data_IF_190285381621
#
_entry.id   IF_190285381621
#
_cell.length_a   1.000
_cell.length_b   1.000
_cell.length_c   1.000
_cell.angle_alpha   90.00
_cell.angle_beta   90.00
_cell.angle_gamma   90.00
#
_symmetry.space_group_name_H-M   'P 1'
#
loop_
_entity.id
_entity.type
_entity.pdbx_description
1 polymer ?
#
# COMPACT_ATOMS: atom_id res chain seq x y z
N UNK A 1 8.24 10.35 -7.12
CA UNK A 1 8.17 10.06 -5.97
C UNK A 1 7.00 10.91 -5.33
N UNK A 2 5.98 10.63 -4.73
CA UNK A 2 4.72 11.43 -4.11
C UNK A 2 5.30 11.99 -2.70
N UNK A 3 5.27 13.67 -2.18
CA UNK A 3 5.46 14.12 -1.41
C UNK A 3 5.47 13.12 -0.28
N UNK A 4 6.69 13.18 1.12
CA UNK A 4 6.38 12.94 2.28
C UNK A 4 5.46 13.59 2.89
N UNK A 5 4.24 12.55 3.48
CA UNK A 5 3.26 13.47 4.15
C UNK A 5 3.33 13.29 6.22
N UNK A 6 3.83 14.32 6.82
CA UNK A 6 4.24 14.33 8.04
C UNK A 6 3.42 13.51 8.76
N UNK A 7 4.16 12.35 8.95
CA UNK A 7 3.75 11.76 10.95
C UNK A 7 2.97 12.91 11.97
N UNK A 8 1.15 11.78 12.17
CA UNK A 8 0.54 12.65 13.34
C UNK A 8 1.15 11.61 14.63
N UNK A 9 0.71 12.63 16.11
CA UNK A 9 1.07 11.83 17.06
C UNK A 9 0.30 10.75 17.46
N UNK A 10 -1.10 10.58 16.88
CA UNK A 10 -1.99 9.65 17.08
C UNK A 10 -2.03 8.63 16.06
N UNK A 11 -0.71 8.45 15.28
CA UNK A 11 -1.05 7.83 13.67
C UNK A 11 -0.52 6.09 14.22
N UNK A 12 -1.41 5.65 13.38
CA UNK A 12 -1.57 4.30 13.58
C UNK A 12 -1.13 3.42 12.63
N UNK A 13 -0.75 2.43 12.42
CA UNK A 13 -0.26 1.52 11.18
C UNK A 13 1.36 1.51 10.56
N UNK A 14 2.06 2.53 11.64
CA UNK A 14 3.46 2.50 11.24
C UNK A 14 4.05 1.68 10.86
N UNK A 15 4.04 0.57 11.20
CA UNK A 15 4.98 -0.58 12.12
C UNK A 15 5.58 -1.17 10.34
N UNK A 16 7.02 -1.02 10.24
CA UNK A 16 7.32 -1.44 9.19
C UNK A 16 7.58 -0.51 7.71
N UNK A 17 6.60 0.39 7.57
CA UNK A 17 6.84 1.60 6.64
C UNK A 17 8.07 2.16 6.24
N UNK A 18 7.99 2.51 5.62
CA UNK A 18 9.07 3.22 5.08
C UNK A 18 8.65 4.72 5.07
N UNK A 19 9.73 5.47 5.99
CA UNK A 19 9.73 7.08 5.92
C UNK A 19 11.10 7.77 5.67
N UNK A 20 10.77 9.29 4.85
CA UNK A 20 11.95 9.89 5.23
C UNK A 20 11.89 10.86 6.12
N UNK A 21 13.56 11.08 6.39
CA UNK A 21 13.84 12.03 7.13
C UNK A 21 13.71 13.74 6.31
N UNK A 22 12.97 14.72 7.14
CA UNK A 22 12.19 15.72 6.74
C UNK A 22 13.49 16.89 7.16
N UNK A 23 14.60 16.65 7.84
CA UNK A 23 15.58 17.48 8.25
C UNK A 23 16.85 16.52 8.19
N UNK A 24 17.82 17.46 7.88
CA UNK A 24 19.47 17.03 7.62
C UNK A 24 19.72 16.67 9.30
N UNK A 25 19.45 17.02 10.05
CA UNK A 25 19.86 16.44 11.81
C UNK A 25 18.40 16.32 12.25
N UNK A 26 18.18 14.59 12.26
CA UNK A 26 17.34 14.39 13.03
C UNK A 26 17.58 14.34 14.34
N UNK A 27 16.67 14.90 15.12
CA UNK A 27 16.34 14.68 16.75
C UNK A 27 15.93 13.83 17.62
N UNK A 28 16.02 13.37 18.95
CA UNK A 28 15.00 12.69 19.68
C UNK A 28 14.03 13.60 20.78
N UNK A 29 13.07 13.37 21.31
CA UNK A 29 12.32 14.46 21.66
C UNK A 29 12.87 15.04 23.20
N UNK A 30 14.47 14.60 23.49
CA UNK A 30 14.99 15.60 23.94
C UNK A 30 15.74 16.85 23.35
N UNK A 31 15.53 16.61 21.93
CA UNK A 31 16.58 17.64 20.88
C UNK A 31 17.57 17.07 20.69
N UNK A 32 18.27 15.95 21.01
CA UNK A 32 19.60 15.37 20.55
C UNK A 32 19.62 14.80 19.52
N UNK A 33 20.70 14.71 19.00
CA UNK A 33 21.16 14.61 17.82
C UNK A 33 20.58 12.56 17.82
N UNK A 34 20.04 12.46 16.67
CA UNK A 34 19.47 10.63 16.74
C UNK A 34 20.66 9.88 16.08
N UNK A 35 20.77 9.26 16.78
CA UNK A 35 22.32 7.94 16.30
C UNK A 35 21.79 7.39 15.03
N UNK A 36 21.83 8.17 13.92
CA UNK A 36 22.12 7.48 12.89
C UNK A 36 23.15 8.39 11.99
N UNK A 37 23.48 6.98 10.49
CA UNK A 37 24.61 7.83 9.71
C UNK A 37 24.08 9.10 9.00
N UNK A 38 25.92 9.81 8.77
CA UNK A 38 25.43 10.77 8.43
C UNK A 38 24.75 10.38 6.60
N UNK A 39 23.97 11.05 6.29
CA UNK A 39 23.21 11.24 4.68
C UNK A 39 22.23 9.86 4.72
N UNK A 40 22.38 9.37 6.00
CA UNK A 40 20.73 8.87 5.94
C UNK A 40 19.29 9.52 5.45
N UNK A 41 18.48 9.52 4.67
CA UNK A 41 17.23 9.99 3.83
C UNK A 41 16.23 8.98 4.12
N UNK A 42 16.35 7.79 4.32
CA UNK A 42 15.33 6.66 4.13
C UNK A 42 15.70 5.94 5.23
N UNK A 43 14.48 5.88 6.14
CA UNK A 43 14.16 4.76 7.24
C UNK A 43 12.93 4.12 7.37
N UNK A 44 13.11 2.96 7.78
CA UNK A 44 12.14 1.95 8.42
C UNK A 44 11.31 2.17 9.70
N UNK A 45 10.00 2.77 9.92
CA UNK A 45 9.85 2.61 11.13
C UNK A 45 9.25 0.80 11.82
N UNK A 46 10.01 1.18 12.88
CA UNK A 46 9.84 -0.29 13.91
C UNK A 46 8.74 -0.50 14.94
N UNK A 47 7.82 0.81 15.12
CA UNK A 47 7.06 1.17 15.96
C UNK A 47 5.42 1.22 15.26
N UNK A 48 4.17 0.86 15.64
CA UNK A 48 3.27 0.80 15.29
C UNK A 48 2.65 2.24 15.38
N UNK A 49 2.72 2.94 16.37
CA UNK A 49 2.30 4.17 16.77
C UNK A 49 3.62 5.19 17.23
N UNK A 50 3.51 6.63 17.22
CA UNK A 50 4.54 7.30 18.00
C UNK A 50 3.94 6.86 19.47
N UNK A 51 5.42 6.82 20.33
CA UNK A 51 5.62 6.46 21.75
C UNK A 51 5.00 7.71 22.26
N UNK A 52 5.16 7.64 24.24
CA UNK A 52 4.84 8.78 24.69
C UNK A 52 5.74 9.62 24.46
N UNK A 53 6.93 9.97 24.40
CA UNK A 53 7.76 11.00 24.34
C UNK A 53 7.91 11.47 22.61
N UNK A 54 6.43 11.40 22.05
CA UNK A 54 6.38 11.53 20.15
C UNK A 54 7.62 11.33 19.46
N UNK A 55 8.38 10.03 19.70
CA UNK A 55 9.08 9.39 19.08
C UNK A 55 8.72 8.41 18.53
N UNK A 56 9.21 8.26 17.32
CA UNK A 56 9.16 6.53 16.65
C UNK A 56 10.75 5.74 16.59
N UNK A 57 10.91 4.69 16.83
CA UNK A 57 11.87 4.12 16.81
C UNK A 57 12.09 3.55 15.07
N UNK A 58 13.60 4.10 14.55
CA UNK A 58 13.65 3.84 13.44
C UNK A 58 14.86 3.39 13.31
N UNK A 59 15.36 2.68 11.95
CA UNK A 59 16.69 1.91 11.54
C UNK A 59 16.58 2.55 9.56
N UNK A 60 17.94 2.57 9.45
CA UNK A 60 18.16 2.63 7.80
C UNK A 60 17.80 1.46 7.50
N UNK A 61 17.41 1.60 6.21
CA UNK A 61 16.95 0.12 5.63
C UNK A 61 18.13 -0.85 5.58
N UNK A 62 19.27 -0.22 4.96
CA UNK A 62 20.60 -0.97 5.12
C UNK A 62 21.33 -1.76 6.02
N UNK A 63 20.99 -0.96 7.45
CA UNK A 63 20.94 -1.53 9.14
C UNK A 63 20.37 -1.30 9.63
N UNK A 64 19.72 -2.62 9.90
CA UNK A 64 18.37 -3.01 10.70
C UNK A 64 18.77 -2.67 12.05
N UNK A 65 20.01 -3.39 12.51
CA UNK A 65 20.85 -3.24 13.76
C UNK A 65 20.54 -1.85 14.70
N UNK A 66 20.86 -0.47 13.78
CA UNK A 66 21.15 0.71 14.09
C UNK A 66 19.65 1.20 14.46
N UNK A 67 19.02 0.64 15.08
CA UNK A 67 18.06 1.56 16.12
C UNK A 67 17.78 3.15 16.31
N UNK A 68 17.65 4.31 16.04
CA UNK A 68 17.82 5.12 16.56
C UNK A 68 16.35 5.85 17.18
N UNK A 69 16.07 6.83 18.09
CA UNK A 69 14.74 7.55 18.17
C UNK A 69 14.72 9.39 17.38
N UNK A 70 13.60 9.01 16.71
CA UNK A 70 13.66 10.36 15.93
C UNK A 70 11.97 11.20 16.36
N UNK A 71 11.93 12.36 16.71
CA UNK A 71 10.79 12.78 16.80
C UNK A 71 9.95 12.32 15.50
N UNK A 72 8.73 12.35 15.78
CA UNK A 72 7.18 11.87 14.91
C UNK A 72 7.35 13.00 14.03
N UNK A 73 7.34 14.18 14.28
CA UNK A 73 6.76 15.35 13.50
C UNK A 73 8.53 15.96 12.13
N UNK A 74 9.49 14.96 12.34
CA UNK A 74 10.80 15.37 11.71
C UNK A 74 10.46 13.81 10.69
N UNK A 75 9.71 13.05 10.50
CA UNK A 75 9.32 11.94 9.76
C UNK A 75 8.14 12.29 8.76
N UNK A 76 8.41 11.81 7.54
CA UNK A 76 7.30 12.13 6.35
C UNK A 76 7.20 10.57 5.81
N UNK A 77 5.90 9.70 6.19
CA UNK A 77 5.67 8.62 5.47
C UNK A 77 6.17 8.94 3.76
N UNK A 78 6.50 7.49 3.64
CA UNK A 78 6.56 7.58 1.94
C UNK A 78 5.41 6.58 1.44
N UNK A 79 4.58 7.59 1.04
CA UNK A 79 3.13 6.36 0.34
C UNK A 79 3.81 5.70 -0.76
N UNK A 80 3.46 4.05 -0.73
CA UNK A 80 4.19 4.49 -2.08
C UNK A 80 3.42 4.11 -3.14
N UNK A 81 3.62 4.94 -4.67
CA UNK A 81 3.11 5.00 -5.59
C UNK A 81 2.74 3.68 -5.83
N UNK A 82 1.22 3.30 -6.58
CA UNK A 82 0.44 2.26 -7.08
C UNK A 82 0.00 2.63 -8.56
N UNK A 83 0.21 1.63 -9.04
CA UNK A 83 0.13 1.39 -10.71
C UNK A 83 -1.33 0.67 -10.46
N UNK A 84 -2.22 0.98 -11.07
CA UNK A 84 -3.46 0.23 -11.42
C UNK A 84 -3.84 -0.33 -12.50
N UNK A 85 -3.96 -1.38 -13.06
CA UNK A 85 -4.37 -2.45 -13.77
C UNK A 85 -5.94 -3.07 -14.42
N UNK A 86 -6.35 -2.70 -15.41
CA UNK A 86 -7.63 -2.92 -15.65
C UNK A 86 -7.45 -4.31 -16.70
N UNK A 87 -7.45 -5.43 -16.40
CA UNK A 87 -7.67 -6.51 -17.19
C UNK A 87 -8.53 -6.88 -18.56
N UNK A 88 -8.61 -7.10 -19.18
CA UNK A 88 -9.18 -7.19 -20.64
C UNK A 88 -9.06 -8.45 -21.11
N UNK A 89 -9.95 -9.37 -20.38
CA UNK A 89 -10.41 -10.03 -21.03
C UNK A 89 -11.82 -9.99 -22.51
N UNK A 90 -11.70 -11.16 -23.32
CA UNK A 90 -12.27 -10.89 -24.99
C UNK A 90 -13.76 -9.90 -24.55
N UNK A 91 -13.63 -9.34 -25.11
CA UNK A 91 -15.13 -8.28 -24.82
C UNK A 91 -15.13 -6.87 -23.53
N UNK A 92 -14.24 -6.93 -22.97
CA UNK A 92 -14.17 -6.09 -21.77
C UNK A 92 -13.75 -4.57 -22.09
N UNK A 93 -13.84 -3.38 -21.30
CA UNK A 93 -13.00 -2.79 -21.57
C UNK A 93 -12.52 -1.94 -19.79
N UNK A 94 -12.10 -0.85 -19.58
CA UNK A 94 -11.11 -0.24 -18.69
C UNK A 94 -12.60 -0.40 -17.88
N UNK A 95 -13.70 0.33 -17.79
CA UNK A 95 -14.77 0.69 -17.56
C UNK A 95 -15.24 -0.78 -16.39
N UNK A 96 -15.19 -1.49 -17.33
CA UNK A 96 -16.46 -3.01 -17.04
C UNK A 96 -15.42 -4.30 -17.01
N UNK A 97 -13.87 -4.00 -16.50
CA UNK A 97 -12.83 -5.12 -16.78
C UNK A 97 -13.12 -6.39 -16.20
N UNK A 98 -12.05 -7.41 -16.53
CA UNK A 98 -12.73 -8.42 -16.24
C UNK A 98 -11.84 -9.17 -14.85
N UNK A 99 -11.12 -8.00 -14.15
CA UNK A 99 -10.54 -7.82 -12.74
C UNK A 99 -9.29 -7.14 -12.95
N UNK A 100 -8.92 -6.59 -11.41
CA UNK A 100 -8.30 -5.29 -11.41
C UNK A 100 -7.03 -6.01 -10.70
N UNK A 101 -5.57 -5.13 -10.98
CA UNK A 101 -4.30 -5.62 -10.69
C UNK A 101 -4.19 -4.35 -10.06
N UNK A 102 -3.16 -4.23 -9.40
CA UNK A 102 -2.16 -3.22 -8.80
C UNK A 102 -0.83 -3.40 -8.23
N UNK A 103 0.18 -2.61 -8.77
CA UNK A 103 1.37 -2.76 -8.43
C UNK A 103 1.71 -1.88 -7.23
N UNK A 104 2.40 -2.20 -5.93
CA UNK A 104 2.54 -1.02 -5.32
C UNK A 104 4.08 -0.43 -5.26
N UNK A 105 4.74 0.36 -5.62
CA UNK A 105 6.34 0.32 -5.90
C UNK A 105 6.95 0.89 -4.55
N UNK A 106 6.84 -0.39 -3.89
CA UNK A 106 8.02 -0.70 -2.45
C UNK A 106 9.49 -0.93 -3.25
N UNK A 107 10.43 -0.72 -2.14
CA UNK A 107 11.85 -0.64 -1.79
C UNK A 107 11.89 -1.78 -1.56
N UNK A 108 12.98 -2.97 -2.04
CA UNK A 108 13.42 -3.14 -2.62
C UNK A 108 12.78 -3.68 -3.96
N UNK A 109 11.69 -4.42 -4.22
CA UNK A 109 11.05 -4.94 -5.26
C UNK A 109 9.89 -4.44 -4.77
N UNK A 110 8.84 -3.88 -5.71
CA UNK A 110 7.45 -3.73 -5.92
C UNK A 110 6.45 -5.06 -5.86
N UNK A 111 5.44 -4.99 -5.38
CA UNK A 111 4.51 -5.99 -4.97
C UNK A 111 3.30 -6.13 -5.72
N UNK A 112 3.29 -6.85 -6.84
CA UNK A 112 1.84 -6.78 -7.50
C UNK A 112 0.36 -7.60 -6.75
N UNK A 113 -0.97 -6.91 -6.46
CA UNK A 113 -1.96 -7.58 -6.13
C UNK A 113 -3.06 -7.88 -7.04
N UNK A 114 -4.12 -8.54 -7.21
CA UNK A 114 -5.07 -8.62 -7.68
C UNK A 114 -6.28 -8.88 -6.89
N UNK A 115 -7.51 -8.16 -7.18
CA UNK A 115 -8.80 -7.82 -6.38
C UNK A 115 -9.55 -9.03 -6.73
N UNK A 116 -10.01 -9.46 -5.57
CA UNK A 116 -10.95 -10.43 -5.68
C UNK A 116 -12.49 -10.33 -5.08
N UNK A 117 -13.09 -11.32 -5.53
CA UNK A 117 -14.71 -12.07 -5.37
C UNK A 117 -14.70 -11.45 -3.70
N UNK A 118 -13.74 -11.91 -2.47
CA UNK A 118 -13.36 -11.50 -1.45
C UNK A 118 -13.61 -10.22 -0.90
N UNK A 119 -13.45 -9.23 -1.62
CA UNK A 119 -13.47 -7.46 -1.57
C UNK A 119 -11.89 -7.45 -1.14
N UNK A 120 -10.95 -8.32 -1.40
CA UNK A 120 -9.56 -7.99 -0.47
C UNK A 120 -8.84 -8.00 -1.71
N UNK A 121 -7.88 -7.26 -1.81
CA UNK A 121 -6.45 -7.72 -2.38
C UNK A 121 -5.57 -8.71 -2.10
N UNK A 122 -5.14 -9.29 -2.70
CA UNK A 122 -4.50 -10.99 -2.70
C UNK A 122 -2.82 -10.44 -3.25
N UNK A 123 -1.45 -11.04 -3.20
CA UNK A 123 -0.67 -11.32 -3.65
C UNK A 123 -0.70 -11.98 -5.34
N UNK A 124 -0.04 -11.34 -6.47
CA UNK A 124 -0.29 -12.21 -7.43
C UNK A 124 1.07 -12.11 -8.52
N UNK A 125 1.48 -12.86 -9.10
CA UNK A 125 2.82 -12.69 -10.04
C UNK A 125 1.84 -12.10 -11.62
N UNK A 126 0.73 -12.47 -11.30
CA UNK A 126 0.37 -11.90 -13.17
C UNK A 126 1.07 -10.83 -13.69
N UNK A 127 1.25 -9.64 -13.43
CA UNK A 127 2.43 -8.52 -14.37
C UNK A 127 3.53 -9.35 -14.35
N UNK A 128 4.22 -10.24 -13.61
CA UNK A 128 5.43 -10.14 -13.76
C UNK A 128 5.58 -11.38 -14.73
N UNK A 129 4.82 -12.57 -14.82
CA UNK A 129 4.46 -13.48 -15.89
C UNK A 129 3.89 -12.40 -17.07
N UNK A 130 3.41 -11.72 -17.37
CA UNK A 130 3.34 -11.15 -18.54
C UNK A 130 4.17 -10.40 -19.04
N UNK A 131 5.47 -9.83 -18.34
CA UNK A 131 6.39 -9.53 -18.79
C UNK A 131 7.37 -10.36 -19.30
N UNK A 132 7.21 -11.89 -18.92
CA UNK A 132 7.92 -13.69 -19.35
C UNK A 132 6.98 -13.80 -20.45
N UNK A 133 6.29 -13.05 -20.97
CA UNK A 133 5.04 -13.63 -21.96
C UNK A 133 4.10 -14.10 -22.49
N UNK A 134 3.36 -14.16 -20.29
CA UNK A 134 2.43 -15.08 -20.68
C UNK A 134 1.14 -13.92 -20.49
N UNK A 135 0.95 -13.45 -21.92
CA UNK A 135 -0.17 -12.19 -22.55
C UNK A 135 -1.30 -12.88 -23.15
N UNK A 136 -1.72 -13.99 -22.40
CA UNK A 136 -3.14 -14.84 -22.82
C UNK A 136 -3.68 -13.22 -22.42
N UNK A 137 -4.24 -12.77 -21.73
CA UNK A 137 -5.32 -11.52 -21.61
C UNK A 137 -4.40 -10.32 -20.73
N UNK A 138 -4.98 -9.43 -21.90
CA UNK A 138 -4.60 -7.58 -21.81
C UNK A 138 -4.95 -7.18 -20.51
N UNK A 139 -3.89 -6.37 -20.39
CA UNK A 139 -4.51 -5.32 -19.83
C UNK A 139 -3.47 -3.79 -19.97
N UNK A 140 -4.65 -2.51 -19.46
CA UNK A 140 -4.56 -1.58 -19.68
C UNK A 140 -4.22 -0.51 -18.32
N UNK A 141 -3.28 0.17 -18.23
CA UNK A 141 -3.17 0.93 -16.91
C UNK A 141 -4.26 2.22 -16.84
N UNK A 142 -4.77 1.95 -15.56
CA UNK A 142 -5.84 3.04 -15.65
C UNK A 142 -5.85 4.14 -13.97
N UNK A 143 -6.25 4.76 -13.99
CA UNK A 143 -6.20 5.74 -12.97
C UNK A 143 -6.50 5.62 -11.62
N UNK A 144 -6.60 5.59 -10.36
CA UNK A 144 -6.91 5.32 -9.01
C UNK A 144 -7.99 5.94 -8.91
N UNK A 145 -8.90 6.82 -9.40
CA UNK A 145 -9.88 7.20 -9.83
C UNK A 145 -11.14 6.00 -10.50
N UNK A 146 -10.83 5.45 -11.68
CA UNK A 146 -10.84 4.67 -12.72
C UNK A 146 -11.29 3.13 -11.80
N UNK A 147 -10.28 2.57 -11.16
CA UNK A 147 -10.03 1.71 -10.17
C UNK A 147 -11.15 1.33 -9.18
N UNK A 148 -10.80 2.81 -8.39
CA UNK A 148 -12.28 2.81 -7.25
C UNK A 148 -13.79 3.04 -7.61
N UNK A 149 -13.86 3.39 -8.93
CA UNK A 149 -15.24 3.37 -9.69
C UNK A 149 -15.36 1.72 -9.90
N UNK A 150 -14.50 1.35 -10.29
CA UNK A 150 -14.43 -0.22 -10.56
C UNK A 150 -15.38 -1.11 -9.24
N UNK A 151 -14.30 -0.82 -8.52
CA UNK A 151 -14.63 -1.22 -7.32
C UNK A 151 -15.48 -1.08 -6.48
N UNK A 152 -16.45 0.20 -6.41
CA UNK A 152 -17.73 0.47 -5.81
C UNK A 152 -18.84 -0.30 -6.51
N UNK A 153 -18.64 0.07 -7.61
CA UNK A 153 -19.17 -0.72 -8.48
C UNK A 153 -20.00 -2.71 -8.74
N UNK A 154 -18.50 -3.60 -8.07
CA UNK A 154 -18.58 -4.76 -7.63
C UNK A 154 -19.20 -4.72 -6.56
N UNK A 155 -18.83 -3.70 -5.17
CA UNK A 155 -19.28 -3.52 -4.00
C UNK A 155 -20.68 -3.55 -3.87
N UNK A 156 -21.28 -2.97 -5.00
CA UNK A 156 -22.66 -2.63 -4.95
C UNK A 156 -23.10 -4.07 -5.51
N UNK A 157 -23.07 -4.42 -6.78
CA UNK A 157 -23.34 -5.78 -7.11
C UNK A 157 -23.28 -6.80 -6.41
N UNK A 158 -22.30 -6.90 -5.82
CA UNK A 158 -21.72 -8.11 -4.76
C UNK A 158 -22.94 -8.21 -3.72
N UNK A 159 -23.08 -6.62 -2.78
CA UNK A 159 -24.10 -6.64 -1.92
C UNK A 159 -25.31 -6.93 -2.30
N UNK A 160 -25.71 -7.02 -3.42
CA UNK A 160 -26.97 -6.73 -3.79
C UNK A 160 -27.42 -8.76 -4.19
N UNK A 161 -26.23 -9.13 -4.80
CA UNK A 161 -26.31 -10.91 -4.88
C UNK A 161 -26.13 -11.64 -3.33
N UNK A 162 -25.72 -11.06 -2.83
CA UNK A 162 -25.79 -11.55 -1.26
C UNK A 162 -27.24 -11.56 -0.69
N UNK A 163 -27.10 -10.54 -0.64
CA UNK A 163 -29.50 -10.27 0.27
C UNK A 163 -30.02 -10.82 -1.11
N UNK A 164 -30.06 -11.25 -2.12
CA UNK A 164 -30.84 -12.25 -2.90
C UNK A 164 -30.14 -13.61 -2.57
N UNK A 165 -28.80 -14.10 -2.18
CA UNK A 165 -28.90 -15.76 -1.99
C UNK A 165 -29.48 -15.65 -0.78
N UNK A 166 -29.86 -15.10 0.63
CA UNK A 166 -30.10 -15.26 1.73
C UNK A 166 -32.03 -15.06 1.64
N UNK A 167 -31.86 -14.55 1.14
CA UNK A 167 -33.75 -14.55 0.72
C UNK A 167 -34.50 -15.87 -0.17
N UNK A 168 -33.03 -16.80 -0.80
CA UNK A 168 -33.88 -17.95 -1.16
C UNK A 168 -34.19 -19.15 -0.20
N UNK A 169 -35.47 -19.34 0.17
CA UNK A 169 -36.28 -20.28 1.41
C UNK A 169 -35.14 -21.85 0.84
N UNK A 170 -34.70 -22.58 2.04
CA UNK A 170 -34.69 -23.99 1.71
C UNK A 170 -35.61 -24.69 1.53
N UNK A 171 -35.88 -24.85 -0.15
CA UNK A 171 -37.01 -25.14 -0.61
C UNK A 171 -36.13 -26.69 -0.92
N UNK A 172 -36.72 -27.82 -0.05
CA UNK A 172 -36.12 -29.53 -0.12
C UNK A 172 -36.18 -30.14 -1.48
N UNK A 173 -36.10 -30.98 -1.48
CA UNK A 173 -36.42 -32.88 -1.79
C UNK A 173 -35.63 -33.49 -1.22
#
# INVERSE_FOLDING_TARGET
>A
MPDPVPIRYDQTGLKRRMAVLLTDLPTDDAGAPANLSPGTVHVVIVDDTPNPTLTLRVHPAARPQNVAFVDHTQLGLIEPEITYYARLAAGRTPEEPSGLVRRIHTSPNAVDEIFQRDMQWHPTEYLRRYSLGHNDTDHEEITAEQAQAVIDRWRTKWREEERRSTDKPAGGV
#
